data_IF_544207126479
#
_entry.id   IF_544207126479
#
_cell.length_a   1.000
_cell.length_b   1.000
_cell.length_c   1.000
_cell.angle_alpha   90.00
_cell.angle_beta   90.00
_cell.angle_gamma   90.00
#
_symmetry.space_group_name_H-M   'P 1'
#
loop_
_entity.id
_entity.type
_entity.pdbx_description
1 polymer ?
#
# COMPACT_ATOMS: atom_id res chain seq x y z
N UNK A 1 -4.22 14.93 -18.06
CA UNK A 1 -3.68 15.57 -19.74
C UNK A 1 -4.46 14.63 -20.47
N UNK A 2 -4.25 14.56 -21.69
CA UNK A 2 -5.17 13.82 -23.27
C UNK A 2 -4.37 12.57 -23.37
N UNK A 3 -5.07 11.50 -23.58
CA UNK A 3 -4.25 10.50 -23.99
C UNK A 3 -3.39 10.72 -25.08
N UNK A 4 -2.35 10.61 -25.05
CA UNK A 4 -1.65 10.52 -26.30
C UNK A 4 -1.43 8.87 -27.58
N UNK A 5 -2.21 9.48 -28.51
CA UNK A 5 -1.75 7.89 -29.43
C UNK A 5 -1.82 8.44 -31.00
N UNK A 6 -1.37 7.31 -31.57
CA UNK A 6 -1.24 7.37 -33.11
C UNK A 6 -2.25 8.34 -33.51
N UNK A 7 -1.64 9.73 -34.42
CA UNK A 7 -2.74 10.33 -34.68
C UNK A 7 -2.65 12.11 -34.13
N UNK A 8 -2.46 11.68 -32.82
CA UNK A 8 -1.73 13.45 -32.08
C UNK A 8 -0.75 13.61 -32.57
N UNK A 9 -1.20 15.40 -32.21
CA UNK A 9 -0.23 16.05 -32.61
C UNK A 9 -0.06 17.05 -31.95
N UNK A 10 1.33 17.58 -31.73
CA UNK A 10 1.51 19.30 -31.55
C UNK A 10 2.61 19.07 -30.00
N UNK A 11 2.34 19.89 -29.02
CA UNK A 11 3.83 20.23 -28.43
C UNK A 11 3.95 18.72 -26.98
N UNK A 12 2.71 18.35 -27.01
CA UNK A 12 2.88 17.28 -25.93
C UNK A 12 3.43 15.74 -26.76
N UNK A 13 3.11 15.99 -27.69
CA UNK A 13 3.87 14.65 -28.36
C UNK A 13 5.42 15.02 -28.72
N UNK A 14 5.82 16.01 -28.80
CA UNK A 14 7.17 16.66 -28.87
C UNK A 14 7.87 16.63 -27.73
N UNK A 15 7.17 16.44 -26.25
CA UNK A 15 7.57 16.62 -25.40
C UNK A 15 7.77 15.05 -25.01
N UNK A 16 6.78 14.58 -25.31
CA UNK A 16 6.44 12.87 -25.17
C UNK A 16 7.69 11.91 -26.17
N UNK A 17 7.97 12.06 -27.50
CA UNK A 17 9.14 11.71 -28.36
C UNK A 17 10.30 12.13 -27.45
N UNK A 18 11.18 13.54 -27.05
CA UNK A 18 12.07 13.49 -26.48
C UNK A 18 12.57 12.44 -24.97
N UNK A 19 10.92 12.58 -23.97
CA UNK A 19 11.19 11.94 -23.08
C UNK A 19 11.63 10.29 -23.68
N UNK A 20 10.83 9.92 -24.81
CA UNK A 20 11.03 8.53 -25.09
C UNK A 20 12.64 8.35 -25.62
N UNK A 21 13.40 9.53 -26.40
CA UNK A 21 14.48 9.22 -26.83
C UNK A 21 15.54 9.18 -25.01
N UNK A 22 15.07 9.97 -24.58
CA UNK A 22 16.00 10.51 -23.32
C UNK A 22 15.85 8.40 -22.59
N UNK A 23 14.77 8.17 -22.41
CA UNK A 23 14.33 6.62 -21.73
C UNK A 23 15.16 5.48 -23.02
N UNK A 24 15.60 5.72 -23.73
CA UNK A 24 16.94 5.07 -25.19
C UNK A 24 15.76 4.20 -26.18
N UNK A 25 14.85 5.31 -26.74
CA UNK A 25 14.55 4.76 -27.94
C UNK A 25 15.20 4.98 -29.01
N UNK A 26 14.88 3.20 -30.05
CA UNK A 26 15.82 3.29 -31.20
C UNK A 26 14.68 2.79 -31.81
N UNK A 27 15.34 3.13 -33.06
CA UNK A 27 15.82 4.57 -33.66
C UNK A 27 15.39 5.70 -32.79
N UNK A 28 16.01 6.78 -33.21
CA UNK A 28 15.67 7.97 -32.03
C UNK A 28 14.67 8.77 -33.17
N UNK A 29 13.56 9.23 -32.40
CA UNK A 29 12.47 9.67 -32.68
C UNK A 29 13.12 11.17 -32.88
N UNK A 30 12.41 11.57 -34.33
CA UNK A 30 12.35 12.98 -34.45
C UNK A 30 11.19 13.85 -33.33
N UNK A 31 11.80 14.58 -33.18
CA UNK A 31 11.22 15.51 -31.58
C UNK A 31 9.84 16.74 -32.69
N UNK A 32 9.14 16.27 -33.54
CA UNK A 32 8.51 16.53 -34.80
C UNK A 32 6.97 17.11 -34.00
N UNK A 33 6.70 16.43 -33.04
CA UNK A 33 5.32 16.55 -32.56
C UNK A 33 4.11 15.78 -33.24
N UNK A 34 4.54 15.27 -34.28
CA UNK A 34 3.15 13.95 -34.62
C UNK A 34 3.56 13.08 -34.22
N UNK A 35 2.37 12.27 -34.01
CA UNK A 35 2.49 10.59 -33.11
C UNK A 35 2.54 9.68 -34.29
N UNK A 36 3.77 9.29 -35.13
CA UNK A 36 3.74 8.09 -35.76
C UNK A 36 3.86 6.74 -35.41
N UNK A 37 3.91 6.07 -36.41
CA UNK A 37 3.73 4.63 -36.10
C UNK A 37 5.50 3.91 -35.37
N UNK A 38 6.14 5.18 -35.57
CA UNK A 38 7.71 4.88 -34.90
C UNK A 38 7.40 5.44 -33.03
N UNK A 39 7.05 6.41 -33.28
CA UNK A 39 6.61 6.97 -31.88
C UNK A 39 5.49 5.60 -31.17
N UNK A 40 4.36 5.45 -31.70
CA UNK A 40 3.81 4.00 -31.01
C UNK A 40 4.68 3.23 -30.75
N UNK A 41 5.61 2.77 -31.89
CA UNK A 41 6.59 1.64 -31.32
C UNK A 41 7.30 1.65 -30.33
N UNK A 42 8.19 3.03 -30.57
CA UNK A 42 8.68 3.35 -29.14
C UNK A 42 8.11 3.07 -27.78
N UNK A 43 7.22 4.38 -27.24
CA UNK A 43 6.09 3.90 -26.57
C UNK A 43 5.63 2.66 -26.01
N UNK A 44 5.85 1.65 -26.91
CA UNK A 44 4.95 -0.01 -26.47
C UNK A 44 6.38 -0.26 -25.94
N UNK A 45 7.28 -0.17 -26.57
CA UNK A 45 9.23 -0.69 -25.69
C UNK A 45 9.31 -0.11 -24.40
N UNK A 46 9.06 1.05 -24.31
CA UNK A 46 9.17 1.85 -23.39
C UNK A 46 8.17 1.40 -21.96
N UNK A 47 7.20 0.94 -22.36
CA UNK A 47 5.67 0.51 -21.16
C UNK A 47 6.00 -0.75 -20.83
N UNK A 48 7.00 -2.14 -21.83
CA UNK A 48 7.16 -2.96 -21.43
C UNK A 48 8.87 -3.16 -20.38
N UNK A 49 9.60 -2.04 -20.61
CA UNK A 49 10.33 -2.11 -19.69
C UNK A 49 9.90 -1.28 -18.30
N UNK A 50 9.66 0.21 -18.29
CA UNK A 50 8.15 0.21 -17.65
C UNK A 50 7.28 -0.83 -16.74
N UNK A 51 7.52 -1.66 -17.45
CA UNK A 51 6.86 -3.24 -16.26
C UNK A 51 4.80 -2.60 -16.82
N UNK A 52 4.67 -2.24 -17.50
CA UNK A 52 3.44 -1.14 -17.72
C UNK A 52 2.48 -2.40 -19.02
N UNK A 53 1.21 -2.23 -19.17
CA UNK A 53 0.36 -2.66 -20.03
C UNK A 53 1.11 -1.83 -21.23
N UNK A 54 1.37 -2.62 -22.60
CA UNK A 54 2.53 -2.40 -23.68
C UNK A 54 1.44 -1.88 -24.94
N UNK A 55 0.39 -0.83 -24.47
CA UNK A 55 -0.60 -0.59 -25.69
C UNK A 55 -0.02 0.19 -26.59
N UNK A 56 0.92 1.22 -26.78
CA UNK A 56 0.98 2.08 -27.07
C UNK A 56 0.74 3.81 -27.36
N UNK A 57 -0.37 3.37 -26.40
CA UNK A 57 -0.43 5.27 -25.88
C UNK A 57 -0.25 5.99 -24.60
N UNK A 58 0.09 7.01 -24.27
CA UNK A 58 0.82 7.43 -23.33
C UNK A 58 -0.57 8.09 -22.65
N UNK A 59 -0.62 7.59 -21.82
CA UNK A 59 -1.81 7.90 -20.54
C UNK A 59 -1.15 8.29 -19.16
N UNK A 60 -1.55 8.86 -18.66
CA UNK A 60 -0.94 9.19 -17.05
C UNK A 60 -0.19 8.31 -16.40
N UNK A 61 -0.38 7.03 -16.50
CA UNK A 61 1.05 6.18 -16.29
C UNK A 61 2.21 6.11 -16.69
N UNK A 62 2.11 6.02 -18.13
CA UNK A 62 3.12 6.67 -19.11
C UNK A 62 3.73 7.70 -18.78
N UNK A 63 3.39 9.01 -18.93
CA UNK A 63 3.74 10.17 -18.55
C UNK A 63 4.32 9.92 -17.51
N UNK A 64 3.99 9.43 -16.27
CA UNK A 64 4.57 9.44 -14.89
C UNK A 64 5.38 8.99 -15.32
N UNK A 65 6.07 7.26 -15.63
CA UNK A 65 6.87 6.34 -15.75
C UNK A 65 7.91 7.50 -16.95
N UNK A 66 7.49 7.99 -17.48
CA UNK A 66 8.64 8.53 -18.58
C UNK A 66 9.32 9.97 -18.03
N UNK A 67 8.37 10.82 -17.20
CA UNK A 67 8.99 11.97 -16.18
C UNK A 67 10.42 11.45 -15.15
N UNK A 68 9.71 10.28 -14.23
CA UNK A 68 10.29 9.41 -13.84
C UNK A 68 11.63 8.11 -14.10
N UNK A 69 11.93 8.76 -15.40
CA UNK A 69 12.66 7.68 -16.14
C UNK A 69 13.08 5.98 -16.34
N UNK A 70 11.53 5.97 -16.14
CA UNK A 70 11.47 4.33 -15.98
C UNK A 70 10.03 3.33 -14.95
N UNK A 71 10.37 2.28 -14.43
CA UNK A 71 9.18 1.96 -13.73
C UNK A 71 9.24 3.18 -12.64
N UNK A 72 7.76 2.99 -12.33
CA UNK A 72 6.86 3.52 -11.01
C UNK A 72 7.54 3.09 -10.04
N UNK A 73 7.35 3.43 -8.86
CA UNK A 73 8.22 2.83 -7.56
C UNK A 73 6.74 2.29 -7.25
N UNK A 74 7.22 0.73 -6.72
CA UNK A 74 5.58 0.03 -6.09
C UNK A 74 5.31 -0.04 -4.96
N UNK A 75 4.44 -0.06 -4.88
CA UNK A 75 3.66 -0.20 -3.48
C UNK A 75 4.52 -1.00 -2.28
N UNK A 76 5.02 -1.18 -1.05
CA UNK A 76 5.24 -2.12 -0.71
C UNK A 76 4.21 -2.72 -0.43
N UNK A 77 4.76 -4.58 -0.19
CA UNK A 77 3.43 -5.80 0.34
C UNK A 77 3.70 -5.54 1.70
N UNK A 78 2.50 -5.71 2.31
CA UNK A 78 1.85 -5.15 3.13
C UNK A 78 1.41 -6.67 3.96
N UNK A 79 1.71 -7.05 5.04
CA UNK A 79 1.29 -7.90 5.95
C UNK A 79 -0.47 -7.63 6.17
N UNK A 80 -1.05 -7.86 5.04
CA UNK A 80 -2.80 -8.00 6.24
C UNK A 80 -3.42 -9.38 6.04
N UNK A 81 -3.30 -9.56 7.15
CA UNK A 81 -4.20 -10.99 7.23
C UNK A 81 -5.96 -10.24 6.35
N UNK A 82 -6.41 -10.86 5.54
CA UNK A 82 -7.36 -10.10 5.06
C UNK A 82 -9.17 -11.08 5.70
N UNK A 83 -8.88 -10.55 7.13
CA UNK A 83 -9.85 -10.39 7.95
C UNK A 83 -11.55 -9.84 7.73
N UNK A 84 -11.44 -10.58 6.51
CA UNK A 84 -12.95 -9.74 6.63
C UNK A 84 -13.68 -11.60 5.58
N UNK A 85 -13.42 -12.23 6.29
CA UNK A 85 -13.67 -13.80 6.17
C UNK A 85 -13.48 -14.86 6.86
N UNK A 86 -13.82 -15.24 7.63
CA UNK A 86 -13.06 -17.09 8.23
C UNK A 86 -13.10 -17.93 7.29
N UNK A 87 -11.84 -18.58 7.19
CA UNK A 87 -11.25 -19.43 6.52
C UNK A 87 -10.67 -19.35 4.97
N UNK A 88 -9.02 -19.07 5.48
CA UNK A 88 -8.21 -19.24 4.52
C UNK A 88 -6.65 -19.58 5.14
N UNK A 89 -6.22 -21.00 4.81
CA UNK A 89 -4.94 -21.67 5.37
C UNK A 89 -4.42 -20.87 4.66
N UNK A 90 -3.29 -19.60 4.94
CA UNK A 90 -2.64 -19.19 3.68
C UNK A 90 -2.89 -17.90 3.85
N UNK A 91 -2.25 -16.79 4.80
CA UNK A 91 -2.38 -15.07 4.46
C UNK A 91 -1.41 -14.50 2.98
N UNK A 92 -2.04 -14.36 1.96
CA UNK A 92 -1.18 -14.18 0.96
C UNK A 92 -0.91 -12.68 1.35
N UNK A 93 0.22 -12.22 1.07
CA UNK A 93 1.03 -10.87 1.27
C UNK A 93 0.81 -9.98 0.07
N UNK A 94 0.00 -9.09 0.19
CA UNK A 94 -0.95 -8.25 -0.89
C UNK A 94 -0.84 -6.69 -0.73
N UNK A 95 -0.36 -5.79 -1.45
CA UNK A 95 -0.48 -4.28 -1.22
C UNK A 95 -1.73 -4.20 -0.89
N UNK A 96 -2.16 -3.93 0.57
CA UNK A 96 -3.20 -3.26 1.39
C UNK A 96 -3.05 -1.94 1.05
N UNK A 97 -4.31 -1.39 0.47
CA UNK A 97 -5.05 0.28 0.48
C UNK A 97 -5.04 0.85 1.74
N UNK A 98 -5.34 1.92 1.51
CA UNK A 98 -5.19 2.93 3.01
C UNK A 98 -6.67 2.69 3.33
N UNK A 99 -7.65 2.80 3.21
CA UNK A 99 -8.79 2.52 3.20
C UNK A 99 -9.00 1.11 3.73
N UNK A 100 -8.23 0.14 3.38
CA UNK A 100 -8.65 -1.50 4.52
C UNK A 100 -7.94 -1.29 5.43
N UNK A 101 -6.56 -0.55 5.81
CA UNK A 101 -5.87 -0.12 6.96
C UNK A 101 -6.75 0.11 8.16
N UNK A 102 -7.31 1.32 7.49
CA UNK A 102 -8.27 2.45 8.33
C UNK A 102 -9.56 1.58 8.56
N UNK A 103 -10.19 0.88 7.55
CA UNK A 103 -11.54 -0.32 8.27
C UNK A 103 -10.93 -0.80 8.78
N UNK A 104 -9.97 -1.47 9.49
CA UNK A 104 -9.32 -2.53 9.89
C UNK A 104 -9.18 -1.57 11.69
N UNK A 105 -8.68 -0.74 11.33
CA UNK A 105 -8.22 0.36 12.72
C UNK A 105 -9.71 0.76 13.42
N UNK A 106 -10.40 0.96 12.39
CA UNK A 106 -12.10 1.09 12.79
C UNK A 106 -12.66 0.23 13.57
N UNK A 107 -12.80 -0.79 13.05
CA UNK A 107 -12.89 -2.18 13.70
C UNK A 107 -12.31 -2.44 15.31
N UNK A 108 -11.14 -2.11 15.55
CA UNK A 108 -10.24 -2.43 16.33
C UNK A 108 -10.91 -1.56 17.30
N UNK A 109 -10.65 -0.28 17.29
CA UNK A 109 -11.40 0.60 18.09
C UNK A 109 -12.33 0.64 18.83
N UNK A 110 -13.50 -0.08 18.03
CA UNK A 110 -14.78 -0.25 18.64
C UNK A 110 -14.27 -1.29 19.48
N UNK A 111 -14.03 -2.42 19.38
CA UNK A 111 -13.68 -3.81 20.26
C UNK A 111 -13.31 -3.13 21.52
N UNK A 112 -12.00 -2.42 21.61
CA UNK A 112 -11.21 -1.61 22.88
C UNK A 112 -11.87 -1.19 22.89
N UNK A 113 -13.01 0.39 22.54
CA UNK A 113 -13.93 0.95 23.23
C UNK A 113 -15.57 -0.26 24.36
N UNK A 114 -15.53 -1.22 23.38
CA UNK A 114 -16.59 -1.95 24.03
C UNK A 114 -15.92 -2.50 25.53
N UNK A 115 -14.96 -2.73 25.25
CA UNK A 115 -14.31 -3.35 26.30
C UNK A 115 -13.71 -2.51 27.38
N UNK A 116 -13.25 -0.87 26.87
CA UNK A 116 -13.15 -0.58 27.92
C UNK A 116 -14.68 -0.30 28.94
N UNK A 117 -15.51 0.01 27.96
CA UNK A 117 -16.86 0.00 28.81
C UNK A 117 -17.54 -1.19 30.11
N UNK A 118 -17.12 -2.52 29.77
CA UNK A 118 -17.26 -3.53 30.33
C UNK A 118 -16.89 -3.67 31.40
N UNK A 119 -15.28 -2.94 31.36
CA UNK A 119 -14.27 -3.70 32.89
C UNK A 119 -13.61 -2.80 33.64
N UNK A 120 -14.64 -1.62 33.85
CA UNK A 120 -14.03 -0.03 34.26
C UNK A 120 -13.34 -0.23 35.59
N UNK A 121 -13.68 -1.63 36.31
CA UNK A 121 -13.40 -2.30 37.60
C UNK A 121 -12.07 -3.32 37.57
N UNK A 122 -11.82 -3.41 36.03
CA UNK A 122 -10.43 -4.42 36.42
C UNK A 122 -9.41 -4.21 35.84
N UNK A 123 -9.06 -2.55 35.47
CA UNK A 123 -8.05 -2.10 34.60
C UNK A 123 -6.87 -2.18 34.82
N UNK A 124 -6.52 -2.59 36.21
CA UNK A 124 -4.91 -2.73 36.56
C UNK A 124 -4.28 -3.98 35.82
N UNK A 125 -5.11 -5.23 35.40
CA UNK A 125 -4.63 -6.09 35.25
C UNK A 125 -4.38 -6.11 33.63
N UNK A 126 -5.32 -5.62 32.92
CA UNK A 126 -4.86 -5.42 31.68
C UNK A 126 -4.04 -4.16 31.09
N UNK A 127 -3.91 -2.77 32.14
CA UNK A 127 -3.00 -1.81 31.84
C UNK A 127 -1.98 -2.15 30.45
N UNK A 128 -1.25 -3.31 30.37
CA UNK A 128 0.01 -3.56 29.97
C UNK A 128 -0.41 -3.98 28.23
N UNK A 129 -1.61 -4.73 28.36
CA UNK A 129 -2.09 -5.09 26.99
C UNK A 129 -3.03 -3.79 26.55
N UNK A 130 -3.44 -3.05 26.99
CA UNK A 130 -4.51 -2.33 26.29
C UNK A 130 -3.36 -0.93 26.25
N UNK A 131 -2.40 -0.50 26.54
CA UNK A 131 -0.90 0.04 26.24
C UNK A 131 -0.53 -0.58 25.07
N UNK A 132 -0.04 -1.69 24.70
CA UNK A 132 0.47 -2.60 23.59
C UNK A 132 -0.27 -2.45 22.61
N UNK A 133 -1.95 -2.38 22.92
CA UNK A 133 -2.87 -2.50 21.40
C UNK A 133 -2.76 -0.94 21.65
N UNK A 134 -2.85 0.27 22.42
CA UNK A 134 -2.43 1.62 21.70
C UNK A 134 -1.56 1.70 20.95
N UNK A 135 -0.18 1.46 21.40
CA UNK A 135 0.32 1.55 20.20
C UNK A 135 0.83 0.75 19.15
N UNK A 136 0.28 -0.60 18.97
CA UNK A 136 -0.22 -1.16 17.59
C UNK A 136 -0.79 -0.40 16.67
N UNK A 137 -2.15 0.62 17.39
CA UNK A 137 -3.26 1.40 16.43
C UNK A 137 -2.54 3.17 15.55
N UNK A 138 -1.40 3.30 17.03
CA UNK A 138 -0.44 3.97 16.62
C UNK A 138 0.53 3.90 15.26
N UNK A 139 0.86 2.76 15.45
CA UNK A 139 1.51 2.34 14.12
C UNK A 139 0.91 1.88 12.92
N UNK A 140 0.03 1.64 13.22
CA UNK A 140 -1.03 1.14 11.89
C UNK A 140 -1.48 2.80 11.09
N UNK A 141 -2.25 3.38 11.95
CA UNK A 141 -2.89 4.48 11.61
C UNK A 141 -1.31 5.69 10.99
N UNK A 142 -0.27 5.80 11.62
CA UNK A 142 1.51 5.70 10.58
C UNK A 142 1.26 5.60 9.62
N UNK A 143 1.48 4.01 9.88
CA UNK A 143 1.70 3.38 8.18
C UNK A 143 0.16 3.27 7.17
N UNK A 144 -1.15 3.72 7.44
CA UNK A 144 -2.32 4.11 6.52
C UNK A 144 -1.87 5.60 5.85
N UNK A 145 -1.27 6.54 6.69
CA UNK A 145 -1.08 7.97 5.91
C UNK A 145 -0.17 7.86 5.08
N UNK A 146 1.06 7.04 5.43
CA UNK A 146 2.20 7.24 4.71
C UNK A 146 1.59 6.53 3.54
N UNK A 147 1.03 5.36 3.58
CA UNK A 147 0.35 4.55 2.28
C UNK A 147 -0.46 5.55 1.19
N UNK A 148 -1.36 6.36 1.99
CA UNK A 148 -2.56 7.46 1.47
C UNK A 148 -1.28 8.75 0.58
N UNK A 149 -0.56 8.81 1.23
CA UNK A 149 0.45 9.93 0.34
C UNK A 149 1.40 9.48 -0.40
N UNK A 150 1.33 7.87 -0.87
CA UNK A 150 2.47 7.10 -1.71
C UNK A 150 1.12 6.60 -2.86
N UNK A 151 -0.08 7.04 -2.99
CA UNK A 151 -0.79 6.81 -3.33
C UNK A 151 -1.52 8.00 -4.51
N UNK A 152 -1.01 8.98 -3.59
CA UNK A 152 -1.69 10.51 -4.19
C UNK A 152 -0.08 11.04 -4.70
N UNK A 153 1.33 10.41 -4.31
CA UNK A 153 1.96 10.45 -5.27
C UNK A 153 2.61 9.86 -5.77
N UNK A 154 2.05 8.57 -6.40
CA UNK A 154 3.09 7.60 -7.54
C UNK A 154 3.02 7.89 -8.86
N UNK A 155 1.68 9.28 -9.34
CA UNK A 155 1.35 9.74 -10.49
C UNK A 155 2.02 10.77 -10.76
N UNK A 156 1.74 11.84 -9.71
CA UNK A 156 2.31 13.01 -9.51
C UNK A 156 3.33 13.25 -9.27
N UNK A 157 4.30 12.57 -8.07
CA UNK A 157 6.03 13.09 -7.83
C UNK A 157 6.24 11.56 -7.53
N UNK A 158 6.70 10.92 -8.81
CA UNK A 158 7.20 9.15 -8.24
C UNK A 158 8.66 9.29 -7.06
N UNK A 159 9.01 10.35 -7.64
CA UNK A 159 10.21 10.76 -6.55
C UNK A 159 10.21 11.13 -5.43
N UNK A 160 8.97 11.85 -4.89
CA UNK A 160 8.50 11.34 -3.17
C UNK A 160 7.86 9.99 -2.97
N UNK A 161 7.28 9.58 -3.87
CA UNK A 161 6.58 8.14 -3.65
C UNK A 161 7.67 7.45 -3.69
N UNK A 162 8.88 7.20 -3.82
CA UNK A 162 10.33 6.16 -3.64
C UNK A 162 10.43 6.82 -2.39
N UNK A 163 10.39 7.86 -2.49
CA UNK A 163 10.84 8.20 -0.52
C UNK A 163 10.08 7.83 0.15
N UNK A 164 8.88 7.21 0.31
CA UNK A 164 8.41 6.46 1.18
C UNK A 164 8.14 5.36 1.24
N UNK A 165 8.55 4.51 0.83
CA UNK A 165 9.01 3.22 0.37
C UNK A 165 9.62 3.07 1.22
N UNK A 166 10.91 3.11 1.71
CA UNK A 166 11.52 2.64 3.17
C UNK A 166 10.75 3.07 4.36
N UNK A 167 9.99 3.59 4.64
CA UNK A 167 9.33 4.39 5.76
C UNK A 167 8.62 3.89 5.60
N UNK A 168 7.40 3.39 4.98
CA UNK A 168 6.45 2.50 5.00
C UNK A 168 6.67 0.73 5.32
N UNK A 169 7.92 0.45 4.72
CA UNK A 169 8.86 -0.96 5.18
C UNK A 169 9.09 -0.84 6.50
N UNK A 170 9.74 0.41 6.91
CA UNK A 170 9.79 0.60 8.59
C UNK A 170 8.79 0.15 9.27
N UNK A 171 7.93 1.06 9.10
CA UNK A 171 6.25 1.24 9.81
C UNK A 171 5.73 -0.62 9.47
N UNK A 172 5.56 -0.84 8.57
CA UNK A 172 5.29 -2.65 8.08
C UNK A 172 6.39 -3.32 9.44
N UNK A 173 7.48 -3.45 9.50
CA UNK A 173 8.49 -3.96 10.34
C UNK A 173 7.92 -3.66 11.96
N UNK A 174 8.08 -2.46 12.21
CA UNK A 174 7.87 -2.35 13.50
C UNK A 174 6.18 -2.92 13.82
N UNK A 175 5.19 -2.65 13.15
CA UNK A 175 3.80 -3.45 13.10
C UNK A 175 4.05 -4.95 13.60
N UNK A 176 4.66 -5.15 12.24
CA UNK A 176 5.16 -6.99 12.50
C UNK A 176 5.76 -7.30 13.76
N UNK A 177 6.75 -6.29 14.32
CA UNK A 177 7.31 -6.89 15.51
C UNK A 177 6.38 -6.60 17.09
N UNK A 178 5.38 -5.76 16.73
CA UNK A 178 4.19 -5.30 18.05
C UNK A 178 3.41 -6.92 18.15
N UNK A 179 3.19 -7.16 16.75
CA UNK A 179 2.76 -8.42 16.61
C UNK A 179 3.57 -9.82 17.06
N UNK A 180 4.82 -10.13 16.86
CA UNK A 180 5.25 -11.00 16.65
C UNK A 180 6.07 -11.29 18.37
N UNK A 181 5.85 -10.24 18.93
CA UNK A 181 6.71 -10.46 20.25
C UNK A 181 5.53 -10.70 21.49
N UNK A 182 4.39 -10.93 21.22
CA UNK A 182 3.72 -11.49 21.70
C UNK A 182 3.85 -13.47 21.72
N UNK A 183 3.87 -13.69 20.45
CA UNK A 183 3.89 -15.42 20.61
C UNK A 183 5.11 -15.77 20.10
N UNK A 184 6.15 -16.64 21.02
CA UNK A 184 6.95 -17.94 20.85
C UNK A 184 6.43 -18.70 20.83
N UNK A 185 6.69 -18.89 18.92
CA UNK A 185 5.92 -20.13 18.35
C UNK A 185 4.69 -20.62 17.45
N UNK A 186 4.54 -20.13 16.39
CA UNK A 186 3.77 -20.64 15.30
C UNK A 186 2.23 -21.05 15.30
N UNK A 187 1.21 -19.68 15.26
CA UNK A 187 0.14 -19.94 15.01
C UNK A 187 0.02 -18.18 14.35
N UNK A 188 0.07 -17.84 13.20
CA UNK A 188 0.22 -16.10 12.64
C UNK A 188 -1.12 -15.35 12.38
N UNK A 189 -1.94 -16.01 13.07
CA UNK A 189 -3.35 -14.84 12.99
C UNK A 189 -4.22 -15.28 14.06
N UNK A 190 -4.01 -15.00 15.21
CA UNK A 190 -4.87 -15.45 16.16
C UNK A 190 -5.07 -14.28 17.29
N UNK A 191 -4.71 -12.68 16.88
CA UNK A 191 -4.95 -11.52 17.72
C UNK A 191 -5.62 -11.18 18.04
N UNK A 192 -6.43 -10.49 17.19
CA UNK A 192 -7.29 -10.14 17.35
C UNK A 192 -8.83 -11.09 18.01
N UNK A 193 -8.58 -12.15 17.56
CA UNK A 193 -9.52 -13.41 18.08
C UNK A 193 -9.27 -13.89 19.35
N UNK A 194 -7.69 -14.09 19.47
CA UNK A 194 -7.25 -14.30 21.07
C UNK A 194 -7.44 -13.12 21.97
N UNK A 195 -7.04 -11.80 21.91
CA UNK A 195 -7.78 -11.44 22.51
C UNK A 195 -9.05 -10.64 22.89
N UNK A 196 -9.94 -11.21 21.65
CA UNK A 196 -11.22 -11.31 22.02
C UNK A 196 -11.81 -12.27 22.91
N UNK A 197 -11.17 -13.74 22.62
CA UNK A 197 -11.24 -15.07 22.96
C UNK A 197 -10.66 -15.21 24.51
N UNK A 198 -9.42 -14.31 24.69
CA UNK A 198 -8.89 -14.62 25.95
C UNK A 198 -9.66 -13.20 27.15
N UNK A 199 -10.11 -11.94 26.77
CA UNK A 199 -11.57 -11.10 26.94
C UNK A 199 -12.78 -11.99 27.50
N UNK A 200 -12.94 -13.12 26.17
CA UNK A 200 -14.03 -13.94 26.26
C UNK A 200 -14.41 -15.14 27.35
N UNK A 201 -12.63 -15.23 27.01
CA UNK A 201 -12.04 -16.99 27.98
C UNK A 201 -12.10 -16.22 29.65
N UNK A 202 -11.66 -15.09 29.92
CA UNK A 202 -11.28 -14.45 31.43
C UNK A 202 -12.65 -13.81 31.61
N UNK A 203 -13.93 -13.69 30.85
CA UNK A 203 -15.19 -13.38 30.94
C UNK A 203 -16.10 -14.87 31.31
N UNK A 204 -15.85 -15.51 30.60
CA UNK A 204 -15.90 -16.48 31.24
C UNK A 204 -15.92 -17.53 32.68
N UNK A 205 -14.52 -17.47 32.70
CA UNK A 205 -14.14 -17.98 34.18
C UNK A 205 -14.34 -17.14 35.32
N UNK A 206 -14.63 -15.60 34.98
CA UNK A 206 -15.79 -14.64 36.24
C UNK A 206 -17.15 -14.80 36.14
N UNK A 207 -17.61 -15.89 34.99
CA UNK A 207 -19.31 -16.10 35.32
C UNK A 207 -18.99 -17.67 35.87
N UNK A 208 -18.01 -18.55 35.98
CA UNK A 208 -17.76 -19.79 36.31
C UNK A 208 -17.40 -19.86 37.46
N UNK A 209 -16.66 -19.47 38.12
CA UNK A 209 -16.89 -19.41 40.08
C UNK A 209 -16.97 -17.99 40.44
#
# INVERSE_FOLDING_TARGET
MAVLKKGSKGKDVAEAQKLLNKAGAKPKLEEDGDFGPLTEKQARAFQKKAKLSADGKIGDNTWAALKFGGPLPKRPEIMFEEDVKFDVRGGARKPALAKDVNQAIAQFEGVVTSANKKFASTRKALEVDVKAAHQRVEVAKKLAAQIELFDKSVKTDPAKAKKLVPQIESLNKQWEKLYLGYNGGDWRGKYLDVAIKDIERSLKALKGV
#
